data_IF_057852710940
#
_entry.id   IF_057852710940
#
_cell.length_a   1.000
_cell.length_b   1.000
_cell.length_c   1.000
_cell.angle_alpha   90.00
_cell.angle_beta   90.00
_cell.angle_gamma   90.00
#
_symmetry.space_group_name_H-M   'P 1'
#
loop_
_entity.id
_entity.type
_entity.pdbx_description
1 polymer ?
#
# COMPACT_ATOMS: atom_id res chain seq x y z
N UNK A 1 19.21 -18.06 25.27
CA UNK A 1 17.93 -17.56 25.60
C UNK A 1 17.63 -16.75 24.97
N UNK A 2 16.07 -17.21 24.10
CA UNK A 2 15.76 -16.46 23.47
C UNK A 2 14.48 -15.56 23.86
N UNK A 3 14.89 -14.29 23.59
CA UNK A 3 14.17 -13.41 24.55
C UNK A 3 12.60 -13.39 23.68
N UNK A 4 11.33 -13.34 24.48
CA UNK A 4 9.84 -13.60 23.67
C UNK A 4 9.81 -12.25 23.69
N UNK A 5 9.57 -11.75 22.09
CA UNK A 5 9.08 -10.53 22.31
C UNK A 5 7.55 -10.61 22.33
N UNK A 6 7.06 -9.24 23.03
CA UNK A 6 5.86 -9.53 23.41
C UNK A 6 5.26 -8.35 22.20
N UNK A 7 3.98 -9.11 21.11
CA UNK A 7 3.67 -8.05 20.55
C UNK A 7 2.39 -7.81 21.09
N UNK A 8 1.75 -6.87 21.59
CA UNK A 8 0.07 -6.42 21.35
C UNK A 8 -0.63 -6.01 19.93
N UNK A 9 -0.97 -6.69 20.03
CA UNK A 9 -1.39 -6.64 18.36
C UNK A 9 -2.77 -5.85 18.78
N UNK A 10 -3.28 -4.76 18.25
CA UNK A 10 -4.47 -4.14 18.60
C UNK A 10 -5.64 -4.33 16.67
N UNK A 11 -6.14 -5.46 16.74
CA UNK A 11 -6.84 -5.28 14.98
C UNK A 11 -8.36 -4.88 15.77
N UNK A 12 -8.64 -3.68 15.14
CA UNK A 12 -10.01 -2.40 15.15
C UNK A 12 -10.23 -2.83 13.68
N UNK A 13 -10.99 -3.40 13.42
CA UNK A 13 -12.25 -3.99 11.88
C UNK A 13 -13.14 -2.74 12.05
N UNK A 14 -12.40 -1.43 11.35
CA UNK A 14 -13.61 -0.99 11.09
C UNK A 14 -13.66 -0.95 9.86
N UNK A 15 -15.50 -1.71 9.85
CA UNK A 15 -15.96 -1.64 8.30
C UNK A 15 -16.77 -0.09 8.50
N UNK A 16 -16.17 0.96 7.87
CA UNK A 16 -16.81 2.07 6.96
C UNK A 16 -17.96 1.73 6.12
N UNK A 17 -19.09 1.16 6.74
CA UNK A 17 -20.39 0.88 6.26
C UNK A 17 -21.01 1.23 7.33
N UNK A 18 -21.52 2.66 7.94
CA UNK A 18 -22.18 3.26 8.58
C UNK A 18 -23.32 4.40 7.22
N UNK A 19 -22.99 4.32 6.35
CA UNK A 19 -24.00 5.49 5.53
C UNK A 19 -25.12 4.66 4.33
N UNK A 20 -24.88 3.47 4.63
CA UNK A 20 -25.94 2.55 3.51
C UNK A 20 -26.86 2.42 3.87
N UNK A 21 -27.03 1.83 5.06
CA UNK A 21 -27.84 1.20 5.52
C UNK A 21 -29.32 2.82 6.04
N UNK A 22 -28.65 4.01 6.62
CA UNK A 22 -29.70 4.91 6.95
C UNK A 22 -30.37 5.34 5.31
N UNK A 23 -29.75 5.45 3.83
CA UNK A 23 -30.56 5.91 2.95
C UNK A 23 -31.55 4.47 2.55
N UNK A 24 -31.26 2.93 2.88
CA UNK A 24 -32.20 2.69 2.32
C UNK A 24 -33.30 2.40 3.32
N UNK A 25 -33.51 2.57 4.67
CA UNK A 25 -34.55 2.69 5.56
C UNK A 25 -35.37 3.90 5.27
N UNK A 26 -34.86 5.22 4.92
CA UNK A 26 -35.74 6.00 4.11
C UNK A 26 -36.42 5.87 2.98
N UNK A 27 -35.71 5.10 2.12
CA UNK A 27 -36.35 4.63 1.00
C UNK A 27 -37.21 4.01 0.97
N UNK A 28 -37.38 2.94 2.07
CA UNK A 28 -38.57 2.19 2.38
C UNK A 28 -39.86 2.53 2.98
N UNK A 29 -39.87 3.75 3.55
CA UNK A 29 -40.80 4.37 4.42
C UNK A 29 -41.50 5.22 3.49
N UNK A 30 -41.07 6.06 2.56
CA UNK A 30 -41.28 7.01 1.51
C UNK A 30 -41.83 6.78 -0.10
N UNK A 31 -41.72 5.54 0.12
CA UNK A 31 -42.14 4.83 -1.48
C UNK A 31 -43.80 5.43 -2.21
N UNK A 32 -43.87 6.19 -2.48
CA UNK A 32 -44.85 6.48 -3.84
C UNK A 32 -44.61 5.61 -5.18
N UNK A 33 -45.90 4.70 -5.95
CA UNK A 33 -45.71 4.39 -6.59
C UNK A 33 -45.45 4.68 -7.82
N UNK A 34 -44.67 4.32 -8.61
CA UNK A 34 -44.50 4.80 -10.15
C UNK A 34 -44.24 3.89 -10.66
N UNK A 35 -45.73 3.65 -11.66
CA UNK A 35 -46.68 2.74 -12.80
C UNK A 35 -44.99 2.40 -14.08
N UNK A 36 -44.83 1.34 -14.20
CA UNK A 36 -44.00 0.71 -15.64
C UNK A 36 -45.03 0.95 -16.45
N UNK A 37 -44.15 1.42 -17.95
CA UNK A 37 -44.79 1.58 -18.83
C UNK A 37 -43.86 0.99 -19.95
N UNK A 38 -44.62 0.08 -20.16
CA UNK A 38 -43.95 -1.14 -21.59
C UNK A 38 -43.39 -0.12 -22.94
N UNK A 39 -42.54 -0.74 -23.32
CA UNK A 39 -42.59 -0.52 -25.08
C UNK A 39 -41.70 -1.50 -25.20
N UNK A 40 -41.87 -2.14 -26.56
CA UNK A 40 -41.42 -3.32 -27.02
C UNK A 40 -40.96 -2.45 -28.33
N UNK A 41 -40.19 -3.28 -29.14
CA UNK A 41 -39.62 -3.74 -29.92
C UNK A 41 -39.02 -2.45 -30.80
N UNK A 42 -37.69 -2.48 -31.68
CA UNK A 42 -37.86 -3.24 -33.27
C UNK A 42 -36.21 -3.43 -32.94
N UNK A 43 -35.94 -4.90 -33.98
CA UNK A 43 -35.05 -5.35 -34.34
C UNK A 43 -34.73 -4.90 -35.97
N UNK A 44 -33.61 -4.34 -36.67
CA UNK A 44 -33.26 -4.81 -38.14
C UNK A 44 -31.63 -4.56 -38.32
N UNK A 45 -30.57 -5.16 -38.94
CA UNK A 45 -30.31 -5.73 -39.94
C UNK A 45 -28.99 -5.00 -40.27
N UNK A 46 -28.10 -5.20 -40.63
CA UNK A 46 -27.16 -5.54 -41.51
C UNK A 46 -26.41 -4.20 -42.03
N UNK A 47 -25.19 -4.82 -42.61
CA UNK A 47 -24.73 -3.73 -43.46
C UNK A 47 -23.03 -4.20 -43.28
N UNK A 48 -22.19 -4.88 -43.86
CA UNK A 48 -20.98 -5.39 -44.32
C UNK A 48 -20.36 -4.28 -44.94
N UNK A 49 -18.54 -4.40 -45.23
CA UNK A 49 -18.00 -4.20 -45.84
C UNK A 49 -16.79 -3.54 -45.30
N UNK A 50 -15.75 -4.02 -45.28
CA UNK A 50 -14.25 -4.11 -46.16
C UNK A 50 -13.66 -3.07 -46.47
N UNK A 51 -12.19 -3.33 -45.79
CA UNK A 51 -11.10 -3.76 -46.65
C UNK A 51 -10.07 -2.40 -47.11
N UNK A 52 -8.62 -2.64 -46.85
CA UNK A 52 -7.72 -1.88 -47.71
C UNK A 52 -6.85 -0.60 -47.32
N UNK A 53 -5.58 -1.12 -46.64
CA UNK A 53 -4.48 -1.12 -47.54
C UNK A 53 -3.51 -0.21 -47.79
N UNK A 54 -2.80 -0.19 -47.31
CA UNK A 54 -1.38 0.50 -47.66
C UNK A 54 0.07 0.84 -46.67
N UNK A 55 1.13 0.21 -46.40
CA UNK A 55 2.34 -0.29 -46.67
C UNK A 55 3.40 1.12 -47.03
N UNK A 56 4.52 1.16 -45.75
CA UNK A 56 5.80 1.33 -46.36
C UNK A 56 5.83 2.60 -46.19
N UNK A 57 6.94 3.52 -45.60
CA UNK A 57 8.40 3.24 -45.93
C UNK A 57 9.36 3.28 -44.46
N UNK A 58 10.72 2.62 -44.59
CA UNK A 58 12.14 2.80 -43.88
C UNK A 58 12.55 4.44 -43.94
N UNK A 59 13.53 4.60 -42.72
CA UNK A 59 14.56 5.37 -42.75
C UNK A 59 15.67 5.20 -41.92
N UNK A 60 16.36 4.15 -42.20
CA UNK A 60 17.56 4.56 -41.31
C UNK A 60 18.78 5.26 -41.89
N UNK A 61 19.38 5.55 -40.67
CA UNK A 61 20.88 5.94 -41.01
C UNK A 61 21.40 6.45 -39.70
N UNK A 62 22.16 5.31 -38.52
CA UNK A 62 23.62 5.93 -39.00
C UNK A 62 24.53 6.87 -38.12
N UNK A 63 25.47 6.13 -36.96
CA UNK A 63 26.28 6.13 -36.59
C UNK A 63 27.03 7.24 -36.31
N UNK A 64 27.86 7.73 -35.01
CA UNK A 64 29.59 7.76 -34.99
C UNK A 64 29.69 8.17 -33.69
N UNK A 65 30.39 7.65 -32.96
CA UNK A 65 31.50 7.40 -32.44
C UNK A 65 32.42 8.50 -32.34
N UNK A 66 33.10 8.66 -30.96
CA UNK A 66 34.12 9.13 -30.39
C UNK A 66 34.01 9.71 -28.90
N UNK A 67 35.15 9.45 -28.41
CA UNK A 67 36.27 8.93 -27.69
C UNK A 67 36.55 9.41 -26.37
N UNK A 68 37.86 8.65 -26.06
CA UNK A 68 38.46 8.79 -24.69
C UNK A 68 38.82 10.19 -24.35
N UNK A 69 38.68 10.15 -23.07
CA UNK A 69 40.43 10.51 -22.06
C UNK A 69 40.13 10.61 -20.71
N UNK A 70 41.10 9.54 -20.78
CA UNK A 70 42.07 9.19 -19.21
C UNK A 70 42.32 10.23 -18.58
N UNK A 71 42.19 10.07 -16.87
CA UNK A 71 42.70 11.17 -15.89
C UNK A 71 42.64 10.62 -14.12
N UNK A 72 44.04 9.88 -14.18
CA UNK A 72 44.76 9.01 -13.10
C UNK A 72 45.26 10.63 -12.56
N UNK A 73 45.26 10.42 -10.43
CA UNK A 73 46.42 10.55 -9.71
C UNK A 73 45.99 9.98 -8.72
N UNK A 74 46.24 9.31 -7.62
CA UNK A 74 47.78 8.87 -6.90
C UNK A 74 47.23 10.25 -5.68
N UNK A 75 47.41 9.25 -4.70
CA UNK A 75 48.32 9.10 -2.97
C UNK A 75 48.32 9.99 -2.44
N UNK A 76 48.35 10.24 -1.57
CA UNK A 76 49.68 10.17 -0.26
C UNK A 76 48.88 9.65 1.29
N UNK A 77 49.50 9.07 1.88
CA UNK A 77 49.46 8.30 3.10
C UNK A 77 50.25 9.42 4.44
N UNK A 78 49.53 9.21 5.51
CA UNK A 78 50.08 10.47 6.37
C UNK A 78 50.03 9.43 8.02
N UNK A 79 50.86 8.24 8.50
CA UNK A 79 50.73 7.67 9.80
C UNK A 79 51.78 8.50 10.97
N UNK A 80 50.91 8.87 12.15
CA UNK A 80 51.84 8.76 13.49
C UNK A 80 50.65 8.85 14.42
N UNK A 81 50.59 7.61 15.14
CA UNK A 81 51.59 7.16 16.49
C UNK A 81 50.79 7.54 17.85
N UNK A 82 50.71 6.82 18.71
CA UNK A 82 50.74 6.85 19.78
C UNK A 82 51.00 7.41 21.27
N UNK A 83 49.89 7.05 21.90
CA UNK A 83 50.38 7.52 23.83
C UNK A 83 49.44 6.88 24.37
N UNK A 84 49.80 5.57 25.02
CA UNK A 84 49.30 4.69 26.53
C UNK A 84 49.53 5.94 27.26
N UNK A 85 47.97 5.69 27.94
CA UNK A 85 48.17 5.92 29.80
C UNK A 85 47.24 5.19 30.37
N UNK A 86 47.51 4.31 31.70
CA UNK A 86 46.77 3.51 32.23
C UNK A 86 45.84 4.12 33.29
N UNK A 87 44.79 4.27 33.22
CA UNK A 87 44.24 4.49 34.69
C UNK A 87 43.28 3.42 35.32
N UNK A 88 43.56 2.48 36.14
CA UNK A 88 42.90 1.66 36.45
C UNK A 88 41.42 2.25 37.41
N UNK A 89 40.18 2.48 36.60
CA UNK A 89 38.94 3.12 37.30
C UNK A 89 38.16 1.59 37.71
N UNK A 90 38.29 1.06 38.78
CA UNK A 90 37.31 -0.38 39.36
C UNK A 90 35.22 0.21 38.82
N UNK A 91 35.07 0.01 37.60
CA UNK A 91 33.82 0.35 37.49
C UNK A 91 32.87 -0.26 37.95
N UNK A 92 32.07 0.27 38.58
CA UNK A 92 30.84 -0.68 39.33
C UNK A 92 29.69 -0.78 38.07
N UNK A 93 29.85 -1.79 38.15
CA UNK A 93 28.66 -2.69 37.01
C UNK A 93 27.27 -1.49 37.45
N UNK A 94 27.07 -1.15 36.66
CA UNK A 94 25.42 -0.55 36.67
C UNK A 94 24.99 -1.99 35.54
N UNK A 95 24.06 -2.71 36.00
CA UNK A 95 23.39 -3.27 35.29
C UNK A 95 22.22 -2.60 34.75
N UNK A 96 22.43 -2.34 33.50
CA UNK A 96 21.61 -1.54 32.73
C UNK A 96 20.02 -2.31 32.32
N UNK A 97 19.04 -2.28 33.40
CA UNK A 97 17.90 -3.36 32.82
C UNK A 97 18.07 -2.47 31.05
N UNK A 98 17.90 -3.41 30.35
CA UNK A 98 17.54 -3.04 29.27
C UNK A 98 15.76 -2.99 29.73
N UNK A 99 15.37 -1.88 29.82
CA UNK A 99 14.00 -1.99 29.75
C UNK A 99 13.29 -1.88 28.14
N UNK A 100 13.31 -3.29 27.31
CA UNK A 100 12.56 -2.65 25.65
C UNK A 100 11.40 -2.69 26.20
N UNK A 101 11.06 -1.32 25.59
CA UNK A 101 9.33 -0.75 25.78
C UNK A 101 8.95 -2.01 24.82
N UNK A 102 7.80 -1.97 25.03
CA UNK A 102 6.50 -2.51 24.15
C UNK A 102 6.34 -1.89 23.21
N UNK A 103 6.40 -2.08 22.02
CA UNK A 103 6.35 -1.01 20.98
C UNK A 103 4.41 -1.97 20.14
N UNK A 104 3.86 -1.20 19.78
CA UNK A 104 2.43 -1.22 20.13
C UNK A 104 2.33 -0.75 17.73
N UNK A 105 1.86 -1.68 17.58
CA UNK A 105 1.56 -1.96 16.62
C UNK A 105 0.00 -1.73 15.99
N UNK A 106 -0.44 -0.67 14.96
CA UNK A 106 -2.02 -0.37 14.66
C UNK A 106 -2.14 -1.04 13.19
N UNK A 107 -3.06 -1.68 13.00
CA UNK A 107 -3.56 -1.83 11.22
C UNK A 107 -4.97 -2.18 11.41
N UNK A 108 -5.43 -0.93 10.39
CA UNK A 108 -6.91 -1.16 10.02
C UNK A 108 -7.00 -1.67 8.58
N UNK A 109 -8.65 -1.98 8.36
CA UNK A 109 -8.55 -2.26 7.13
C UNK A 109 -8.60 -1.47 6.00
N UNK A 110 -9.60 -1.11 5.01
CA UNK A 110 -9.64 -0.49 3.90
C UNK A 110 -9.92 1.01 4.22
N UNK A 111 -9.06 1.81 4.22
CA UNK A 111 -9.64 4.03 4.13
C UNK A 111 -9.72 4.32 3.01
N UNK A 112 -11.00 4.76 3.14
CA UNK A 112 -11.24 5.30 1.74
C UNK A 112 -12.25 6.75 1.74
N UNK A 113 -11.45 7.38 1.05
CA UNK A 113 -12.05 9.31 1.50
C UNK A 113 -12.57 9.57 0.25
N UNK A 114 -14.25 8.26 0.54
CA UNK A 114 -15.11 9.00 -0.29
C UNK A 114 -15.80 10.41 -0.21
N UNK A 115 -16.89 10.69 -0.71
CA UNK A 115 -17.77 11.90 -0.78
C UNK A 115 -18.10 12.64 0.55
N UNK A 116 -18.60 11.34 1.58
CA UNK A 116 -18.61 12.09 3.06
C UNK A 116 -17.82 12.79 3.54
N UNK A 117 -15.91 12.17 3.51
CA UNK A 117 -14.76 12.31 4.20
C UNK A 117 -14.65 13.67 3.43
N UNK A 118 -14.43 14.32 2.53
CA UNK A 118 -14.25 15.19 1.75
C UNK A 118 -15.15 16.67 2.47
N UNK A 119 -16.67 16.33 2.22
CA UNK A 119 -17.28 17.29 3.41
C UNK A 119 -17.37 17.23 4.95
N UNK A 120 -16.91 16.04 5.30
CA UNK A 120 -16.52 16.41 6.75
C UNK A 120 -15.42 16.87 7.38
N UNK A 121 -14.40 16.69 6.38
CA UNK A 121 -13.00 16.99 6.52
C UNK A 121 -13.11 18.34 6.15
N UNK A 122 -13.74 19.20 5.37
CA UNK A 122 -13.59 20.09 5.00
C UNK A 122 -14.28 21.09 6.28
N UNK A 123 -15.28 21.17 6.88
CA UNK A 123 -16.19 21.36 8.29
C UNK A 123 -15.72 21.33 8.88
N UNK A 124 -14.69 20.55 9.56
CA UNK A 124 -14.01 20.45 10.82
C UNK A 124 -13.09 19.73 10.55
N UNK A 125 -11.53 19.59 9.77
CA UNK A 125 -10.49 18.50 9.88
C UNK A 125 -10.90 16.89 10.28
N UNK A 126 -9.63 16.19 10.61
CA UNK A 126 -9.81 14.84 11.05
C UNK A 126 -10.93 14.47 11.97
N UNK A 127 -11.29 15.81 12.90
CA UNK A 127 -11.78 15.43 14.16
C UNK A 127 -13.21 15.19 14.06
N UNK A 128 -14.04 15.63 12.82
CA UNK A 128 -14.96 15.55 11.86
C UNK A 128 -15.46 14.39 11.17
N UNK A 129 -14.17 13.77 11.12
CA UNK A 129 -14.24 12.38 10.30
C UNK A 129 -14.29 11.06 11.07
N UNK A 130 -13.14 10.84 12.09
CA UNK A 130 -12.91 9.79 12.69
C UNK A 130 -13.19 10.70 14.62
N UNK A 131 -13.99 9.92 15.10
CA UNK A 131 -14.06 9.71 16.49
C UNK A 131 -12.81 10.15 17.56
N UNK A 132 -12.93 10.96 18.24
CA UNK A 132 -11.40 10.75 19.45
C UNK A 132 -11.17 9.33 20.20
N UNK A 133 -11.99 8.83 20.03
CA UNK A 133 -11.26 7.39 20.81
C UNK A 133 -10.57 7.14 19.74
N UNK A 134 -11.02 6.52 18.28
CA UNK A 134 -10.30 6.06 17.20
C UNK A 134 -8.98 6.79 16.87
N UNK A 135 -8.77 7.95 17.03
CA UNK A 135 -7.97 8.88 16.67
C UNK A 135 -6.89 8.88 17.62
N UNK A 136 -7.14 8.83 18.95
CA UNK A 136 -6.27 8.37 20.24
C UNK A 136 -5.35 7.09 20.06
N UNK A 137 -6.16 6.08 19.23
CA UNK A 137 -5.77 4.98 19.37
C UNK A 137 -5.10 4.92 18.16
N UNK A 138 -5.17 5.42 17.18
CA UNK A 138 -4.37 5.67 15.79
C UNK A 138 -2.74 6.56 16.14
N UNK A 139 -3.28 7.50 16.97
CA UNK A 139 -2.29 8.22 16.80
C UNK A 139 -1.17 8.24 18.09
N UNK A 140 -1.89 7.62 19.16
CA UNK A 140 -0.79 6.63 19.91
C UNK A 140 -0.24 5.46 19.90
N UNK A 141 -0.29 4.69 18.62
CA UNK A 141 0.43 4.01 18.45
C UNK A 141 2.11 3.90 17.94
N UNK A 142 3.12 3.13 18.28
CA UNK A 142 4.28 3.60 17.28
C UNK A 142 4.08 3.28 16.04
N UNK A 143 3.57 2.32 15.73
CA UNK A 143 3.30 2.45 13.92
C UNK A 143 2.06 2.30 13.83
N UNK A 144 1.34 2.84 12.49
CA UNK A 144 0.13 2.69 12.08
C UNK A 144 0.18 1.77 11.05
N UNK A 145 -0.32 1.26 10.04
CA UNK A 145 -0.63 0.78 8.95
C UNK A 145 -2.35 0.49 8.66
N UNK A 146 -2.29 0.95 7.20
CA UNK A 146 -3.69 1.06 6.80
C UNK A 146 -3.35 0.86 5.23
N UNK A 147 -4.95 -0.11 4.86
CA UNK A 147 -5.20 0.22 3.07
C UNK A 147 -5.50 1.46 2.69
N UNK A 148 -4.89 2.14 2.01
CA UNK A 148 -5.38 3.26 1.35
C UNK A 148 -5.91 2.57 0.03
N UNK A 149 -7.23 2.97 -0.14
CA UNK A 149 -7.93 2.02 -1.68
C UNK A 149 -8.26 3.00 -2.35
N UNK A 150 -7.71 3.86 -2.82
CA UNK A 150 -7.80 4.81 -3.59
C UNK A 150 -6.47 5.82 -4.13
N UNK A 151 -6.54 5.92 -5.35
CA UNK A 151 -5.44 6.90 -5.43
C UNK A 151 -5.18 8.27 -5.63
N UNK A 152 -4.34 8.97 -4.49
CA UNK A 152 -4.16 10.24 -4.99
C UNK A 152 -3.84 10.85 -6.03
N UNK A 153 -4.58 12.00 -6.60
CA UNK A 153 -4.67 11.96 -8.31
C UNK A 153 -5.94 13.12 -8.41
N UNK A 154 -5.52 14.25 -9.69
CA UNK A 154 -6.27 14.74 -9.86
C UNK A 154 -6.21 14.63 -11.69
N UNK A 155 -5.75 13.56 -12.39
CA UNK A 155 -5.33 12.96 -13.42
C UNK A 155 -5.86 11.50 -13.35
N UNK A 156 -5.71 11.16 -14.78
CA UNK A 156 -5.73 9.70 -15.10
C UNK A 156 -7.29 9.92 -15.49
N UNK A 157 -7.47 8.73 -16.29
CA UNK A 157 -8.80 8.35 -16.91
C UNK A 157 -9.19 7.34 -16.13
N UNK A 158 -10.60 7.61 -15.69
CA UNK A 158 -11.34 6.60 -14.81
C UNK A 158 -11.45 5.55 -15.93
N UNK A 159 -11.30 3.86 -14.55
CA UNK A 159 -11.68 2.40 -15.33
C UNK A 159 -12.90 2.90 -16.39
N UNK A 160 -13.08 1.87 -17.08
CA UNK A 160 -14.41 1.58 -17.65
C UNK A 160 -14.83 0.16 -17.28
N UNK A 161 -16.41 -0.37 -17.24
CA UNK A 161 -16.53 -1.08 -17.16
C UNK A 161 -16.69 -1.41 -15.15
N UNK A 162 -16.26 -0.71 -14.43
CA UNK A 162 -16.00 -0.88 -13.12
C UNK A 162 -17.04 -0.53 -12.51
N UNK A 163 -17.81 -1.17 -11.81
CA UNK A 163 -18.97 -0.51 -10.98
C UNK A 163 -18.52 0.70 -9.85
N UNK A 164 -17.41 0.77 -9.05
CA UNK A 164 -16.89 1.88 -7.93
C UNK A 164 -15.79 2.19 -8.47
N UNK A 165 -15.56 3.55 -8.50
CA UNK A 165 -13.95 4.24 -8.91
C UNK A 165 -13.76 5.14 -7.92
N UNK A 166 -12.69 4.82 -7.33
CA UNK A 166 -12.63 6.48 -6.29
C UNK A 166 -10.84 6.74 -6.64
N UNK A 167 -10.99 8.22 -6.67
CA UNK A 167 -9.66 9.00 -6.66
C UNK A 167 -10.26 9.96 -5.57
N UNK A 168 -9.03 10.51 -4.81
CA UNK A 168 -8.77 11.71 -4.15
C UNK A 168 -8.30 12.80 -4.25
N UNK A 169 -8.21 14.31 -3.92
CA UNK A 169 -7.76 15.30 -4.13
C UNK A 169 -6.33 15.21 -3.38
N UNK A 170 -5.18 15.21 -4.24
CA UNK A 170 -3.73 15.15 -3.34
C UNK A 170 -3.78 16.06 -1.74
N UNK A 171 -4.42 17.66 -2.21
CA UNK A 171 -4.50 17.78 -0.63
C UNK A 171 -4.98 17.86 0.57
N UNK A 172 -5.58 16.39 0.10
CA UNK A 172 -6.58 15.92 1.60
C UNK A 172 -5.26 14.43 2.31
N UNK A 173 -3.93 14.49 1.48
CA UNK A 173 -3.25 13.43 1.94
C UNK A 173 -2.33 14.05 3.28
N UNK A 174 -3.15 15.06 4.03
CA UNK A 174 -2.68 15.40 5.72
C UNK A 174 -3.43 14.91 6.40
N UNK A 175 -4.51 14.39 6.00
CA UNK A 175 -5.69 13.99 7.21
C UNK A 175 -5.09 12.34 6.72
N UNK A 176 -4.06 11.88 6.17
CA UNK A 176 -3.40 10.01 6.87
C UNK A 176 -2.20 10.44 7.95
N UNK A 177 -1.68 11.51 7.52
CA UNK A 177 -1.08 11.89 9.40
C UNK A 177 -1.31 12.38 10.21
N UNK A 178 -2.52 13.17 10.16
CA UNK A 178 -3.50 13.97 10.89
C UNK A 178 -3.97 12.65 11.81
N UNK A 179 -4.43 11.13 11.19
CA UNK A 179 -4.73 10.15 11.57
C UNK A 179 -3.45 9.36 12.36
N UNK A 180 -2.07 9.92 12.07
CA UNK A 180 -1.30 9.29 12.82
C UNK A 180 -0.45 7.60 11.58
N UNK A 181 -1.31 8.15 10.29
CA UNK A 181 -0.58 7.31 9.93
C UNK A 181 0.87 7.14 9.66
N UNK A 182 1.77 5.90 9.46
CA UNK A 182 3.10 5.91 9.10
C UNK A 182 3.31 5.16 7.59
N UNK A 183 2.42 4.04 7.28
CA UNK A 183 2.51 3.16 6.36
C UNK A 183 1.23 2.90 5.74
N UNK A 184 1.71 2.91 4.18
CA UNK A 184 0.01 2.43 3.50
C UNK A 184 0.33 1.09 2.94
N UNK A 185 -0.66 0.25 2.62
CA UNK A 185 -0.32 -1.01 1.62
C UNK A 185 -0.97 -0.20 0.07
N UNK A 186 -0.78 -0.25 -0.38
CA UNK A 186 -1.55 0.39 -2.17
C UNK A 186 -1.69 -0.77 -2.94
N UNK A 187 -1.61 -2.15 -2.45
CA UNK A 187 -1.58 -3.50 -3.15
C UNK A 187 -3.33 -4.02 -3.04
N UNK A 188 -3.96 -3.31 -3.76
CA UNK A 188 -5.55 -3.45 -3.38
C UNK A 188 -6.16 -3.16 -4.88
N UNK A 189 -7.38 -3.65 -5.28
CA UNK A 189 -8.42 -3.56 -6.36
C UNK A 189 -8.63 -1.95 -6.73
N UNK A 190 -8.50 -0.91 -6.25
CA UNK A 190 -8.76 0.48 -6.21
C UNK A 190 -7.93 1.18 -6.98
N UNK A 191 -6.43 0.67 -6.50
CA UNK A 191 -5.30 1.88 -6.49
C UNK A 191 -5.12 2.54 -7.98
N UNK A 192 -5.45 2.12 -9.10
CA UNK A 192 -5.06 2.14 -10.46
C UNK A 192 -6.95 2.50 -10.79
N UNK A 193 -7.66 2.92 -10.26
CA UNK A 193 -9.02 3.11 -10.61
C UNK A 193 -9.01 4.11 -11.81
N UNK A 194 -7.83 5.02 -11.59
CA UNK A 194 -7.54 6.22 -13.03
C UNK A 194 -6.46 5.89 -13.33
N UNK A 195 -5.70 4.72 -13.98
CA UNK A 195 -4.93 4.22 -14.46
C UNK A 195 -3.10 4.59 -13.67
N UNK A 196 -2.62 4.78 -14.42
CA UNK A 196 -1.14 4.79 -14.19
C UNK A 196 -0.50 5.75 -13.30
N UNK A 197 -0.95 6.33 -14.44
CA UNK A 197 -1.35 8.73 -13.72
C UNK A 197 -1.07 8.37 -12.65
N UNK A 198 -2.02 8.88 -12.26
CA UNK A 198 -2.98 8.20 -10.69
C UNK A 198 -2.24 7.93 -9.44
N UNK A 199 -1.81 6.55 -10.22
CA UNK A 199 -0.84 5.94 -9.04
C UNK A 199 0.72 6.53 -8.78
N UNK A 200 1.23 7.07 -9.82
CA UNK A 200 2.62 7.93 -10.04
C UNK A 200 2.42 8.74 -8.69
N UNK A 201 0.94 9.55 -9.19
CA UNK A 201 0.47 11.02 -8.27
C UNK A 201 0.63 10.45 -7.06
N UNK A 202 -0.05 9.35 -6.72
CA UNK A 202 -0.17 8.45 -5.53
C UNK A 202 1.41 8.46 -4.73
N UNK A 203 2.17 7.80 -5.26
CA UNK A 203 3.74 7.91 -4.64
C UNK A 203 4.38 9.13 -4.57
N UNK A 204 4.63 9.99 -5.70
CA UNK A 204 4.62 11.71 -5.56
C UNK A 204 4.04 12.02 -4.17
N UNK A 205 2.65 12.07 -3.65
CA UNK A 205 1.83 12.65 -2.37
C UNK A 205 2.37 11.83 -1.38
N UNK A 206 2.64 10.73 -1.38
CA UNK A 206 2.66 10.03 -0.09
C UNK A 206 4.25 10.65 0.64
N UNK A 207 4.82 10.68 -0.75
CA UNK A 207 6.46 10.80 -0.46
C UNK A 207 6.47 12.03 0.20
N UNK A 208 5.68 13.05 -0.50
CA UNK A 208 5.85 14.72 0.29
C UNK A 208 4.82 14.52 1.20
N UNK A 209 4.31 13.52 2.15
CA UNK A 209 3.33 13.86 3.96
C UNK A 209 4.91 12.50 4.54
N UNK A 210 6.00 12.02 3.91
CA UNK A 210 6.75 11.12 4.49
C UNK A 210 6.36 9.77 4.81
N UNK A 211 5.12 9.29 4.23
CA UNK A 211 4.26 8.04 4.72
C UNK A 211 5.05 6.72 3.79
N UNK A 212 5.07 5.77 4.10
CA UNK A 212 5.86 4.56 3.78
C UNK A 212 4.74 4.21 2.84
N UNK A 213 4.86 3.42 1.36
CA UNK A 213 3.84 2.83 1.06
C UNK A 213 4.71 1.42 0.80
N UNK A 214 3.70 0.24 0.39
CA UNK A 214 4.25 -1.63 0.23
C UNK A 214 3.26 -2.07 -0.54
N UNK A 215 3.65 -2.68 -1.63
CA UNK A 215 2.51 -3.08 -2.42
C UNK A 215 2.41 -2.73 -3.92
N UNK A 216 3.12 -1.62 -4.53
CA UNK A 216 3.26 -0.99 -5.33
C UNK A 216 4.04 -0.26 -5.77
N UNK A 217 4.87 -0.26 -6.94
CA UNK A 217 5.71 0.33 -7.34
C UNK A 217 5.78 0.77 -9.27
N UNK A 218 6.64 1.64 -9.55
CA UNK A 218 7.32 2.13 -10.96
C UNK A 218 7.91 0.81 -11.94
N UNK A 219 8.53 0.19 -10.75
CA UNK A 219 9.02 -1.45 -10.89
C UNK A 219 8.84 -2.77 -9.95
N UNK A 220 9.06 -3.68 -10.52
CA UNK A 220 8.64 -4.91 -9.73
C UNK A 220 9.75 -4.77 -8.48
N UNK A 221 10.94 -4.52 -8.68
CA UNK A 221 12.03 -4.06 -7.65
C UNK A 221 11.55 -3.43 -6.42
N UNK A 222 10.64 -2.38 -6.95
CA UNK A 222 10.15 -1.12 -5.99
C UNK A 222 8.67 -1.66 -5.45
N UNK A 223 7.94 -2.43 -6.15
CA UNK A 223 6.95 -3.18 -5.36
C UNK A 223 7.13 -4.16 -4.71
N UNK A 224 8.22 -4.78 -4.57
CA UNK A 224 8.65 -5.94 -3.81
C UNK A 224 9.35 -5.78 -2.60
N UNK A 225 9.72 -4.03 -2.15
CA UNK A 225 10.70 -3.51 -1.64
C UNK A 225 10.05 -3.65 0.09
N UNK A 226 10.82 -4.04 1.10
CA UNK A 226 10.23 -4.08 2.21
C UNK A 226 10.67 -2.51 2.90
N UNK A 227 9.29 -1.78 3.36
CA UNK A 227 9.09 -0.86 4.22
C UNK A 227 9.75 -1.04 5.40
N UNK A 228 10.73 -0.12 5.92
CA UNK A 228 11.43 -0.53 7.38
C UNK A 228 11.33 0.46 7.72
N UNK A 229 10.71 0.33 9.58
CA UNK A 229 10.59 1.52 9.78
C UNK A 229 11.27 0.84 11.38
N UNK A 230 12.24 1.58 12.16
CA UNK A 230 13.10 1.81 13.56
C UNK A 230 12.22 2.07 14.61
N UNK A 231 11.90 1.57 15.74
CA UNK A 231 11.01 1.66 17.20
C UNK A 231 11.67 1.48 18.30
N UNK A 232 12.15 1.62 19.08
CA UNK A 232 12.84 1.55 20.09
C UNK A 232 13.80 0.13 20.20
N UNK A 233 14.84 0.65 19.62
CA UNK A 233 15.89 0.07 18.57
C UNK A 233 15.72 -1.67 18.10
N UNK A 234 14.43 -1.62 17.66
CA UNK A 234 13.93 -2.64 16.39
C UNK A 234 13.43 -2.38 15.23
N UNK A 235 13.87 -3.16 14.20
CA UNK A 235 13.27 -2.84 12.68
C UNK A 235 12.03 -3.83 12.63
N UNK A 236 10.98 -3.08 12.16
CA UNK A 236 9.83 -3.41 11.88
C UNK A 236 9.52 -3.64 10.25
N UNK A 237 9.35 -4.50 9.61
CA UNK A 237 9.71 -4.74 7.79
C UNK A 237 7.94 -5.00 7.75
N UNK A 238 7.52 -3.87 6.59
CA UNK A 238 6.53 -4.18 5.93
C UNK A 238 6.33 -4.25 4.64
N UNK A 239 5.17 -5.62 4.24
CA UNK A 239 5.29 -6.75 2.93
C UNK A 239 3.89 -6.08 2.24
N UNK A 240 3.31 -5.63 1.22
CA UNK A 240 2.07 -5.71 0.86
C UNK A 240 1.43 -6.58 -0.53
N UNK A 241 0.66 -7.25 -0.76
CA UNK A 241 0.53 -7.78 -2.19
C UNK A 241 -1.31 -7.58 -1.79
N UNK A 242 -1.32 -7.90 -3.50
CA UNK A 242 -3.13 -8.01 -3.86
C UNK A 242 -3.15 -9.47 -4.13
N UNK A 243 -4.01 -9.91 -4.22
CA UNK A 243 -5.06 -11.25 -4.84
C UNK A 243 -6.16 -10.95 -5.62
N UNK A 244 -6.76 -9.55 -5.18
CA UNK A 244 -8.12 -8.88 -5.75
C UNK A 244 -7.43 -7.50 -7.00
N UNK A 245 -6.99 -8.21 -8.18
CA UNK A 245 -7.37 -7.48 -9.09
C UNK A 245 -7.94 -6.99 -10.19
N UNK A 246 -9.04 -6.00 -10.70
CA UNK A 246 -9.83 -6.19 -11.84
C UNK A 246 -9.53 -6.61 -13.38
N UNK A 247 -7.97 -6.21 -13.80
CA UNK A 247 -7.08 -6.94 -14.88
C UNK A 247 -6.08 -6.99 -14.87
N UNK A 248 -5.58 -7.85 -15.17
CA UNK A 248 -4.44 -8.53 -15.16
C UNK A 248 -3.04 -7.70 -15.26
N UNK A 249 -3.56 -6.81 -16.10
CA UNK A 249 -2.86 -5.71 -16.96
C UNK A 249 -2.23 -4.82 -15.39
N UNK A 250 -3.06 -4.79 -14.22
CA UNK A 250 -2.74 -3.89 -12.96
C UNK A 250 -1.19 -4.50 -12.23
N UNK A 251 -1.10 -5.79 -12.90
CA UNK A 251 0.52 -6.21 -12.07
C UNK A 251 1.67 -5.36 -12.56
N UNK A 252 2.28 -5.21 -11.36
CA UNK A 252 3.55 -4.64 -11.72
C UNK A 252 4.76 -5.37 -12.67
N UNK A 253 5.40 -4.75 -13.68
CA UNK A 253 5.83 -5.36 -14.54
C UNK A 253 7.39 -4.35 -14.65
N UNK A 254 8.22 -4.65 -14.92
CA UNK A 254 10.15 -4.18 -15.45
C UNK A 254 9.12 -2.73 -15.82
N UNK A 255 9.96 -1.87 -15.37
CA UNK A 255 9.60 -0.37 -15.92
C UNK A 255 8.02 0.15 -15.85
N UNK A 256 6.99 -0.34 -15.36
CA UNK A 256 5.33 -0.93 -15.85
C UNK A 256 4.94 -0.35 -14.14
N UNK A 257 4.34 0.90 -14.11
CA UNK A 257 4.02 1.02 -12.74
C UNK A 257 2.31 0.02 -12.37
N UNK A 258 2.70 0.11 -11.49
CA UNK A 258 1.68 -1.56 -10.91
C UNK A 258 1.44 -1.67 -9.35
N UNK A 259 0.61 -3.03 -9.05
CA UNK A 259 0.40 -3.59 -7.63
C UNK A 259 1.27 -4.94 -7.97
N UNK A 260 1.80 -5.15 -6.70
CA UNK A 260 2.52 -6.53 -6.42
C UNK A 260 1.31 -7.48 -6.19
N UNK A 261 1.06 -8.29 -6.90
CA UNK A 261 -0.09 -9.72 -6.89
C UNK A 261 0.78 -10.87 -6.28
N UNK A 262 -0.16 -11.62 -5.66
CA UNK A 262 -0.09 -12.99 -5.30
C UNK A 262 -0.75 -14.15 -6.35
N UNK A 263 -0.86 -13.89 -7.54
CA UNK A 263 -1.63 -14.75 -8.32
C UNK A 263 -0.28 -15.61 -8.81
N UNK A 264 1.27 -14.97 -8.93
CA UNK A 264 2.45 -15.77 -8.51
C UNK A 264 2.54 -15.82 -7.26
N UNK A 265 1.94 -16.76 -6.55
CA UNK A 265 3.10 -17.17 -5.08
C UNK A 265 4.28 -16.95 -4.89
N UNK A 266 5.08 -17.53 -5.64
CA UNK A 266 6.39 -17.82 -5.78
C UNK A 266 7.48 -16.23 -5.85
N UNK A 267 6.88 -15.30 -6.37
CA UNK A 267 7.49 -14.29 -6.24
C UNK A 267 7.42 -13.51 -5.14
N UNK A 268 6.04 -13.44 -4.81
CA UNK A 268 5.38 -12.73 -3.07
C UNK A 268 6.27 -13.46 -1.94
N UNK A 269 6.42 -14.93 -1.88
CA UNK A 269 7.57 -15.62 -0.60
C UNK A 269 8.66 -15.88 -1.03
N UNK A 270 9.35 -15.17 -2.27
CA UNK A 270 10.37 -14.93 -2.48
C UNK A 270 11.05 -13.18 -1.88
N UNK A 271 9.86 -12.64 -2.20
CA UNK A 271 10.22 -11.28 -1.29
C UNK A 271 10.13 -11.16 0.10
N UNK A 272 9.54 -12.27 0.95
CA UNK A 272 9.39 -12.56 2.38
C UNK A 272 10.50 -12.91 3.05
N UNK A 273 11.17 -13.69 1.82
CA UNK A 273 12.18 -14.62 2.56
C UNK A 273 13.29 -13.39 2.34
N UNK A 274 13.47 -12.94 1.34
CA UNK A 274 14.59 -11.54 1.50
C UNK A 274 14.52 -10.52 2.67
N UNK A 275 13.08 -10.02 2.37
CA UNK A 275 13.17 -9.01 3.40
C UNK A 275 12.90 -9.83 5.20
N UNK A 276 13.18 -10.93 5.55
CA UNK A 276 13.32 -11.52 6.66
C UNK A 276 14.45 -11.07 6.96
N UNK A 277 15.81 -10.62 6.06
CA UNK A 277 16.89 -10.45 7.00
C UNK A 277 17.28 -9.18 6.89
N UNK A 278 16.16 -8.37 6.95
CA UNK A 278 16.35 -6.60 6.81
C UNK A 278 15.57 -6.07 7.90
N UNK A 279 15.05 -7.10 8.62
CA UNK A 279 14.14 -6.36 9.82
C UNK A 279 14.06 -7.37 11.28
N UNK A 280 13.72 -7.16 12.24
CA UNK A 280 13.20 -8.08 13.41
C UNK A 280 12.21 -8.58 13.99
N UNK A 281 10.94 -7.79 13.04
CA UNK A 281 9.50 -8.16 13.28
C UNK A 281 9.29 -8.09 11.13
N UNK A 282 8.65 -9.06 10.82
CA UNK A 282 7.96 -8.94 9.34
C UNK A 282 6.51 -8.90 9.35
N UNK A 283 6.15 -7.66 8.85
CA UNK A 283 4.66 -7.83 8.80
C UNK A 283 3.99 -7.78 7.21
N UNK A 284 3.20 -8.60 7.10
CA UNK A 284 2.86 -9.15 5.18
C UNK A 284 1.52 -8.35 5.14
N UNK A 285 1.05 -7.56 4.69
CA UNK A 285 -0.17 -7.30 4.89
C UNK A 285 -0.96 -7.36 2.90
N UNK A 286 -2.44 -8.35 2.80
CA UNK A 286 -2.59 -8.40 1.69
C UNK A 286 -4.13 -8.42 1.64
N UNK A 287 -4.59 -7.93 0.47
CA UNK A 287 -5.74 -7.59 0.41
C UNK A 287 -6.32 -8.96 -0.81
N UNK A 288 -7.43 -9.00 -0.01
CA UNK A 288 -7.91 -10.84 -0.63
C UNK A 288 -9.34 -11.00 -0.42
N UNK A 289 -9.79 -12.25 -0.34
CA UNK A 289 -10.82 -12.51 -0.08
C UNK A 289 -12.03 -11.96 -1.11
N UNK A 290 -12.99 -12.56 -0.46
CA UNK A 290 -14.29 -12.10 -0.85
C UNK A 290 -15.52 -11.18 -0.03
N UNK A 291 -15.82 -10.29 -0.85
CA UNK A 291 -16.33 -9.05 -0.11
C UNK A 291 -17.87 -9.58 0.64
N UNK A 292 -17.99 -9.15 1.49
CA UNK A 292 -18.79 -9.54 2.85
C UNK A 292 -19.14 -11.00 3.49
N UNK A 293 -17.66 -11.40 3.07
CA UNK A 293 -17.82 -12.71 4.09
C UNK A 293 -17.08 -12.54 5.08
N UNK A 294 -17.21 -13.45 6.39
CA UNK A 294 -17.07 -13.47 7.57
C UNK A 294 -16.24 -14.51 7.40
N UNK A 295 -15.64 -15.69 6.94
CA UNK A 295 -14.66 -16.66 6.80
C UNK A 295 -14.11 -16.53 6.01
N UNK A 296 -12.69 -16.79 6.02
CA UNK A 296 -11.46 -16.89 4.94
C UNK A 296 -11.79 -17.80 4.00
N UNK A 297 -11.32 -17.70 3.11
CA UNK A 297 -11.34 -18.72 1.97
C UNK A 297 -10.40 -20.01 1.99
N UNK A 298 -10.56 -20.89 1.56
CA UNK A 298 -8.86 -22.01 1.71
C UNK A 298 -7.32 -21.63 1.13
N UNK A 299 -7.90 -20.42 -0.16
CA UNK A 299 -6.48 -20.20 -0.34
C UNK A 299 -5.81 -18.79 0.42
N UNK A 300 -6.59 -18.07 1.26
CA UNK A 300 -5.81 -17.77 1.93
C UNK A 300 -5.66 -18.28 3.49
N UNK A 301 -6.06 -19.04 3.95
CA UNK A 301 -5.13 -19.81 5.10
C UNK A 301 -4.07 -20.32 4.28
N UNK A 302 -4.09 -21.16 3.37
CA UNK A 302 -2.86 -21.84 2.65
C UNK A 302 -1.80 -20.55 1.93
N UNK A 303 -1.66 -19.67 1.25
CA UNK A 303 -1.15 -18.88 1.44
C UNK A 303 -0.57 -18.42 3.07
N UNK A 304 -1.66 -17.75 3.83
CA UNK A 304 -0.66 -17.40 4.70
C UNK A 304 -0.01 -18.79 5.70
N UNK A 305 -0.31 -19.31 5.80
CA UNK A 305 0.56 -20.12 6.21
C UNK A 305 2.52 -20.52 5.44
N UNK A 306 2.23 -20.22 4.00
CA UNK A 306 3.29 -20.19 3.20
C UNK A 306 4.14 -18.65 3.69
N UNK A 307 3.37 -18.00 3.63
CA UNK A 307 3.61 -15.98 4.27
C UNK A 307 4.53 -16.38 5.61
N UNK A 308 4.01 -17.31 6.84
CA UNK A 308 4.78 -17.67 8.02
C UNK A 308 6.56 -18.48 7.84
N UNK A 309 6.08 -19.47 7.04
CA UNK A 309 7.17 -20.24 6.47
C UNK A 309 8.57 -19.35 5.80
N UNK A 310 7.77 -18.61 4.57
CA UNK A 310 8.95 -17.60 4.50
C UNK A 310 9.90 -16.47 5.08
N UNK A 311 8.98 -16.54 6.21
CA UNK A 311 9.46 -15.59 7.70
C UNK A 311 8.81 -14.41 8.11
N UNK A 312 7.33 -14.51 7.46
CA UNK A 312 6.43 -13.30 8.31
C UNK A 312 5.99 -13.66 9.61
N UNK A 313 6.14 -12.61 10.32
CA UNK A 313 6.18 -12.42 11.91
C UNK A 313 4.10 -12.27 12.10
N UNK A 314 3.62 -11.62 11.17
CA UNK A 314 2.47 -11.38 11.32
C UNK A 314 1.64 -11.07 9.88
N UNK A 315 0.77 -12.15 9.57
CA UNK A 315 0.07 -11.85 8.48
C UNK A 315 -1.42 -11.34 8.68
N UNK A 316 -1.42 -9.92 8.40
CA UNK A 316 -3.04 -9.12 8.28
C UNK A 316 -3.40 -9.38 6.42
N UNK A 317 -5.10 -9.33 6.52
CA UNK A 317 -5.92 -9.25 5.61
C UNK A 317 -6.69 -7.85 5.23
N UNK A 318 -7.15 -7.78 4.10
CA UNK A 318 -8.32 -6.25 3.59
C UNK A 318 -8.83 -7.07 2.74
N UNK A 319 -10.15 -6.22 2.44
CA UNK A 319 -11.01 -6.66 1.47
C UNK A 319 -12.24 -7.16 1.93
N UNK A 320 -12.94 -7.44 3.21
CA UNK A 320 -13.85 -8.23 3.49
C UNK A 320 -15.01 -7.30 4.53
#
# INVERSE_FOLDING_TARGET
MKKEVRITLYIVSIVCVILLGAAMIYAAHHGGSIRQKDSRQTAATAGTEAAEDSKDKNGESDLKTGDKTDGKNDAEAGKDAASEDADKKIGKSTETTDVTEDTTLMFTGDVLFANSFKTNYDAGGIDAVIDNGMKELLVNADITMVNEEFPFSNRGTQMEDKQYTFRTDPSYAAALKEMGVDVVTLANNHILDYGREALSDTFTTLDGQGILYAGAGDSVERAQEVQVIEVNGKKYGFLAASRVLPVAGWNVESAVPGVLSTYDETRFVNAIAEARSQCDVLVVYVHWGLEHQEKPEAYQRTLAQKYIEAGADVVFGAHS
#
